data_IF_652042509388
#
_entry.id   IF_652042509388
#
_cell.length_a   1.000
_cell.length_b   1.000
_cell.length_c   1.000
_cell.angle_alpha   90.00
_cell.angle_beta   90.00
_cell.angle_gamma   90.00
#
_symmetry.space_group_name_H-M   'P 1'
#
loop_
_entity.id
_entity.type
_entity.pdbx_description
1 polymer ?
#
# COMPACT_ATOMS: atom_id res chain seq x y z
N UNK A 1 68.88 -36.86 -38.37
CA UNK A 1 68.77 -36.68 -36.74
C UNK A 1 68.24 -35.37 -36.27
N UNK A 2 67.46 -35.01 -36.44
CA UNK A 2 66.59 -33.40 -36.32
C UNK A 2 66.04 -33.66 -34.84
N UNK A 3 66.85 -32.54 -34.19
CA UNK A 3 66.72 -32.50 -32.44
C UNK A 3 65.12 -31.55 -32.64
N UNK A 4 64.70 -32.01 -32.34
CA UNK A 4 62.81 -31.08 -31.58
C UNK A 4 63.58 -30.70 -30.11
N UNK A 5 63.20 -29.06 -30.53
CA UNK A 5 63.27 -28.21 -28.89
C UNK A 5 61.92 -28.02 -28.99
N UNK A 6 61.56 -28.34 -27.21
CA UNK A 6 60.32 -27.83 -26.98
C UNK A 6 60.31 -26.62 -25.99
N UNK A 7 59.66 -25.73 -26.97
CA UNK A 7 59.53 -24.60 -25.56
C UNK A 7 58.91 -24.35 -24.67
N UNK A 8 59.47 -24.63 -23.37
CA UNK A 8 58.24 -24.90 -22.16
C UNK A 8 57.56 -23.40 -22.02
N UNK A 9 56.19 -23.51 -22.56
CA UNK A 9 55.50 -22.57 -21.97
C UNK A 9 55.29 -22.55 -19.98
N UNK A 10 55.89 -21.67 -19.60
CA UNK A 10 55.66 -21.65 -18.13
C UNK A 10 54.12 -20.65 -18.46
N UNK A 11 52.89 -21.03 -18.02
CA UNK A 11 51.83 -20.83 -17.69
C UNK A 11 51.93 -20.01 -16.01
N UNK A 12 52.40 -19.04 -15.99
CA UNK A 12 51.60 -17.88 -14.81
C UNK A 12 50.63 -17.63 -14.95
N UNK A 13 50.37 -18.40 -13.75
CA UNK A 13 48.92 -18.71 -13.48
C UNK A 13 48.82 -16.81 -12.56
N UNK A 14 48.70 -16.01 -13.07
CA UNK A 14 47.93 -14.69 -12.41
C UNK A 14 46.67 -14.96 -11.19
N UNK A 15 47.26 -15.28 -10.25
CA UNK A 15 46.20 -15.37 -8.90
C UNK A 15 45.58 -14.02 -8.87
N UNK A 16 44.65 -13.65 -9.67
CA UNK A 16 43.94 -12.40 -9.42
C UNK A 16 43.49 -12.67 -8.22
N UNK A 17 44.12 -12.27 -6.59
CA UNK A 17 43.31 -12.38 -5.37
C UNK A 17 42.60 -11.43 -5.43
N UNK A 18 41.14 -11.60 -6.06
CA UNK A 18 40.12 -10.84 -5.05
C UNK A 18 40.21 -10.56 -4.22
N UNK A 19 41.17 -9.72 -3.52
CA UNK A 19 40.59 -8.85 -2.04
C UNK A 19 39.07 -8.77 -2.27
N UNK A 20 38.58 -9.84 -1.45
CA UNK A 20 37.38 -9.51 -0.77
C UNK A 20 37.31 -7.90 -0.13
N UNK A 21 36.40 -6.83 -1.00
CA UNK A 21 36.42 -5.67 -0.35
C UNK A 21 35.92 -6.02 0.73
N UNK A 22 36.18 -5.44 2.48
CA UNK A 22 35.50 -5.12 3.03
C UNK A 22 34.31 -5.07 2.84
N UNK A 23 32.99 -5.61 3.56
CA UNK A 23 31.70 -5.55 3.69
C UNK A 23 31.47 -4.27 4.13
N UNK A 24 30.62 -3.17 3.39
CA UNK A 24 29.78 -1.77 3.89
C UNK A 24 29.23 -2.40 5.22
N UNK A 25 29.18 -1.61 6.53
CA UNK A 25 27.86 -2.25 7.34
C UNK A 25 27.00 -0.22 7.07
N UNK A 26 25.90 -0.73 6.87
CA UNK A 26 24.72 0.14 6.42
C UNK A 26 24.07 0.44 7.95
N UNK A 27 23.76 1.54 8.36
CA UNK A 27 22.68 2.31 9.52
C UNK A 27 21.04 2.04 9.12
N UNK A 28 20.22 1.05 9.03
CA UNK A 28 18.85 1.15 8.52
C UNK A 28 17.49 1.41 9.43
N UNK A 29 16.94 2.07 9.57
CA UNK A 29 15.41 2.69 10.31
C UNK A 29 14.15 1.99 9.49
N UNK A 30 13.51 1.50 10.33
CA UNK A 30 12.37 0.67 9.41
C UNK A 30 11.17 0.99 10.55
N UNK A 31 9.91 0.61 10.42
CA UNK A 31 9.04 0.39 11.00
C UNK A 31 8.51 -1.55 11.17
N UNK A 32 9.27 -1.73 10.46
CA UNK A 32 9.24 -3.68 10.59
C UNK A 32 9.82 -4.38 11.77
N UNK A 33 9.41 -3.80 12.93
CA UNK A 33 9.89 -4.64 13.61
C UNK A 33 8.51 -5.20 14.82
N UNK A 34 8.93 -6.05 15.96
CA UNK A 34 8.04 -6.59 16.60
C UNK A 34 6.53 -7.52 16.43
N UNK A 35 5.50 -6.59 16.45
CA UNK A 35 3.88 -6.78 15.50
C UNK A 35 3.76 -6.65 14.53
N UNK A 36 4.89 -5.57 13.81
CA UNK A 36 4.75 -5.46 12.34
C UNK A 36 4.66 -6.77 11.42
N UNK A 37 3.24 -7.21 10.50
CA UNK A 37 3.34 -7.97 9.65
C UNK A 37 4.45 -8.46 8.93
N UNK A 38 5.30 -7.32 8.48
CA UNK A 38 6.61 -7.62 7.40
C UNK A 38 7.69 -7.85 8.27
N UNK A 39 7.57 -7.83 9.70
CA UNK A 39 9.28 -7.68 10.62
C UNK A 39 9.91 -9.14 9.73
N UNK A 40 9.03 -10.16 9.55
CA UNK A 40 9.56 -11.39 9.44
C UNK A 40 10.22 -11.22 7.68
N UNK A 41 9.37 -10.60 7.42
CA UNK A 41 10.24 -10.54 5.80
C UNK A 41 11.27 -9.25 5.28
N UNK A 42 11.29 -8.42 6.18
CA UNK A 42 12.24 -7.64 6.28
C UNK A 42 13.67 -8.17 6.92
N UNK A 43 13.18 -8.73 7.94
CA UNK A 43 14.90 -9.64 8.36
C UNK A 43 14.73 -10.67 6.81
N UNK A 44 14.12 -11.58 6.14
CA UNK A 44 14.80 -12.59 4.96
C UNK A 44 15.25 -11.66 4.17
N UNK A 45 14.64 -10.10 3.93
CA UNK A 45 15.23 -9.42 2.54
C UNK A 45 16.93 -9.11 3.58
N UNK A 46 16.79 -8.50 4.32
CA UNK A 46 18.36 -8.15 5.24
C UNK A 46 19.21 -9.41 5.13
N UNK A 47 18.86 -10.84 5.73
CA UNK A 47 19.96 -11.91 5.72
C UNK A 47 20.14 -12.11 4.20
N UNK A 48 19.28 -12.27 3.51
CA UNK A 48 19.61 -12.61 2.11
C UNK A 48 20.38 -11.59 1.18
N UNK A 49 20.14 -9.83 1.36
CA UNK A 49 21.10 -8.92 0.88
C UNK A 49 22.55 -8.73 1.50
N UNK A 50 23.13 -9.31 2.85
CA UNK A 50 24.30 -9.63 3.51
C UNK A 50 24.41 -10.51 2.96
N UNK A 51 24.03 -12.16 2.65
CA UNK A 51 24.99 -13.10 2.53
C UNK A 51 25.41 -12.63 0.88
N UNK A 52 24.55 -12.09 -0.07
CA UNK A 52 24.75 -12.07 -1.46
C UNK A 52 26.08 -10.76 -1.50
N UNK A 53 25.89 -10.04 -1.13
CA UNK A 53 26.74 -9.09 -0.78
C UNK A 53 28.17 -8.91 -0.21
N UNK A 54 27.80 -9.54 0.97
CA UNK A 54 29.04 -9.91 1.75
C UNK A 54 29.06 -8.36 2.43
N UNK A 55 28.03 -7.30 2.71
CA UNK A 55 28.23 -6.64 3.46
C UNK A 55 27.13 -6.33 4.72
N UNK A 56 26.81 -5.61 5.46
CA UNK A 56 26.18 -5.77 7.10
C UNK A 56 25.23 -4.56 7.16
N UNK A 57 24.02 -4.82 8.25
CA UNK A 57 23.50 -3.75 8.78
C UNK A 57 23.27 -4.04 9.35
N UNK A 58 23.45 -2.52 10.48
CA UNK A 58 23.00 -2.50 11.84
C UNK A 58 21.51 -1.82 11.83
N UNK A 59 20.70 -2.32 11.87
CA UNK A 59 19.17 -2.70 12.13
C UNK A 59 18.70 -2.00 13.09
N UNK A 60 17.64 -0.82 12.95
CA UNK A 60 17.39 0.36 14.45
C UNK A 60 15.69 0.01 13.66
N UNK A 61 15.07 -0.85 13.26
CA UNK A 61 13.91 -1.44 12.72
C UNK A 61 13.00 -0.98 14.83
N UNK A 62 11.80 -0.65 14.28
CA UNK A 62 11.22 -0.12 16.11
C UNK A 62 9.92 0.19 15.48
N UNK A 63 8.77 0.27 16.45
CA UNK A 63 7.71 1.32 16.26
C UNK A 63 8.80 2.25 16.56
N UNK A 64 7.74 2.99 15.26
CA UNK A 64 7.65 4.50 15.18
C UNK A 64 7.20 5.28 16.69
N UNK A 65 7.47 5.18 17.59
CA UNK A 65 7.13 6.00 18.77
C UNK A 65 8.34 7.24 19.01
N UNK A 66 7.50 8.36 20.17
CA UNK A 66 8.30 9.25 20.05
C UNK A 66 10.01 9.13 20.16
N UNK A 67 10.11 7.61 20.83
CA UNK A 67 11.94 7.43 21.40
C UNK A 67 12.71 7.35 20.23
N UNK A 68 11.75 6.14 18.95
CA UNK A 68 12.28 6.07 18.06
C UNK A 68 12.52 6.97 17.22
N UNK A 69 11.58 7.81 16.68
CA UNK A 69 11.70 9.61 16.28
C UNK A 69 12.84 10.23 16.60
N UNK A 70 13.32 10.40 17.89
CA UNK A 70 14.17 10.93 18.65
C UNK A 70 15.58 10.39 18.14
N UNK A 71 16.03 9.02 18.22
CA UNK A 71 16.76 8.34 17.97
C UNK A 71 16.79 8.33 16.24
N UNK A 72 16.33 8.36 15.55
CA UNK A 72 16.02 8.65 13.82
C UNK A 72 16.63 9.98 13.80
N UNK A 73 15.84 10.91 14.09
CA UNK A 73 16.26 12.21 14.24
C UNK A 73 17.78 12.63 14.94
N UNK A 74 18.09 12.21 15.32
CA UNK A 74 19.80 12.10 15.77
C UNK A 74 20.48 12.05 15.12
N UNK A 75 20.04 10.73 14.71
CA UNK A 75 21.14 9.84 13.45
C UNK A 75 21.22 10.68 12.47
N UNK A 76 19.91 11.16 11.82
CA UNK A 76 19.82 11.78 10.65
C UNK A 76 20.23 12.94 10.49
N UNK A 77 20.63 13.79 11.90
CA UNK A 77 21.30 15.22 12.21
C UNK A 77 23.09 14.31 12.08
N UNK A 78 22.99 13.62 12.53
CA UNK A 78 25.13 13.30 12.34
C UNK A 78 25.29 12.69 11.34
N UNK A 79 24.30 12.42 10.55
CA UNK A 79 24.96 11.82 9.19
C UNK A 79 24.79 10.14 9.24
N UNK A 80 24.60 9.99 10.33
CA UNK A 80 24.97 8.16 10.52
C UNK A 80 23.56 7.14 9.98
N UNK A 81 22.66 7.44 9.96
CA UNK A 81 21.50 6.94 8.98
C UNK A 81 21.68 6.57 7.66
N UNK A 82 21.34 5.65 6.99
CA UNK A 82 22.31 5.03 5.60
C UNK A 82 20.33 5.26 4.53
N UNK A 83 19.82 4.21 5.09
CA UNK A 83 18.57 3.54 4.31
C UNK A 83 17.53 4.48 5.98
N UNK A 84 16.54 4.19 5.62
CA UNK A 84 14.84 4.80 6.19
C UNK A 84 13.87 4.23 5.18
N UNK A 85 12.93 3.86 5.93
CA UNK A 85 12.02 3.75 5.10
C UNK A 85 11.03 3.93 6.20
N UNK A 86 9.91 5.26 6.21
CA UNK A 86 9.32 5.85 6.94
C UNK A 86 7.49 6.29 6.41
N UNK A 87 6.69 6.79 7.34
CA UNK A 87 5.98 7.22 6.87
C UNK A 87 6.13 8.88 6.20
N UNK A 88 5.09 9.10 5.56
CA UNK A 88 5.20 10.16 4.94
C UNK A 88 5.34 11.73 6.08
N UNK A 89 6.26 12.52 5.44
CA UNK A 89 6.00 13.51 6.58
C UNK A 89 6.92 13.31 7.95
N UNK A 90 7.51 12.59 8.35
CA UNK A 90 8.18 12.14 9.35
C UNK A 90 9.93 12.34 9.15
N UNK A 91 10.13 12.67 7.81
CA UNK A 91 11.47 13.25 7.38
C UNK A 91 11.79 14.56 6.39
N UNK A 92 12.42 15.38 6.90
CA UNK A 92 12.92 16.59 6.53
C UNK A 92 13.70 16.38 4.90
N UNK A 93 12.97 17.00 3.86
CA UNK A 93 13.47 16.99 2.50
C UNK A 93 15.25 17.05 2.18
N UNK A 94 15.91 18.17 2.97
CA UNK A 94 17.03 18.09 3.26
C UNK A 94 18.10 17.29 3.17
N UNK A 95 17.70 16.40 4.29
CA UNK A 95 18.56 15.17 4.64
C UNK A 95 18.53 13.82 3.55
N UNK A 96 17.16 14.09 2.94
CA UNK A 96 17.15 12.43 1.90
C UNK A 96 17.22 12.26 0.64
N UNK A 97 17.76 12.03 -0.24
CA UNK A 97 17.79 11.45 -1.79
C UNK A 97 16.05 11.49 -2.09
N UNK A 98 15.68 12.23 -2.88
CA UNK A 98 14.34 12.19 -3.80
C UNK A 98 14.27 10.96 -4.41
N UNK A 99 12.96 10.76 -4.57
CA UNK A 99 12.90 9.00 -5.19
C UNK A 99 13.44 8.92 -6.54
N UNK A 100 13.25 9.84 -7.38
CA UNK A 100 13.54 10.72 -8.71
C UNK A 100 14.99 10.24 -8.43
N UNK A 101 16.00 11.19 -7.52
CA UNK A 101 17.55 11.14 -7.44
C UNK A 101 17.34 9.59 -7.35
N UNK A 102 17.11 8.71 -6.46
CA UNK A 102 16.82 7.22 -5.90
C UNK A 102 16.97 6.40 -7.69
N UNK A 103 15.64 6.64 -8.42
CA UNK A 103 15.28 5.96 -9.77
C UNK A 103 16.33 6.22 -11.04
N UNK A 104 17.08 7.48 -10.76
CA UNK A 104 18.03 8.12 -11.80
C UNK A 104 19.11 7.31 -11.39
N UNK A 105 19.38 6.81 -9.70
CA UNK A 105 20.82 5.86 -9.58
C UNK A 105 20.38 4.06 -9.97
N UNK A 106 19.05 3.61 -10.13
CA UNK A 106 19.36 2.36 -10.51
C UNK A 106 18.00 1.70 -9.48
N UNK A 107 17.96 2.14 -8.59
CA UNK A 107 17.03 2.22 -7.38
C UNK A 107 15.62 2.77 -7.28
N UNK A 108 14.69 2.18 -8.02
CA UNK A 108 12.88 2.95 -8.30
C UNK A 108 12.30 2.18 -8.56
N UNK A 109 10.95 2.60 -7.58
CA UNK A 109 10.20 1.69 -7.53
C UNK A 109 9.15 1.78 -8.87
N UNK A 110 8.63 0.61 -9.44
CA UNK A 110 7.79 0.40 -10.41
C UNK A 110 6.37 1.71 -10.37
N UNK A 111 6.04 1.44 -8.91
CA UNK A 111 5.17 2.10 -8.32
C UNK A 111 5.18 3.88 -8.91
N UNK A 112 3.78 4.02 -8.84
CA UNK A 112 3.29 5.42 -9.16
C UNK A 112 3.41 6.55 -7.83
N UNK A 113 4.58 7.87 -8.37
CA UNK A 113 4.83 8.59 -7.25
C UNK A 113 3.64 9.79 -7.36
N UNK A 114 2.89 9.61 -7.96
CA UNK A 114 1.37 10.51 -8.28
C UNK A 114 0.79 10.75 -6.80
N UNK A 115 0.99 10.18 -5.69
CA UNK A 115 0.28 10.53 -4.66
C UNK A 115 1.18 10.96 -2.94
N UNK A 116 2.47 10.89 -3.34
CA UNK A 116 3.64 11.38 -2.82
C UNK A 116 4.19 12.64 -2.93
N UNK A 117 3.50 13.89 -3.78
CA UNK A 117 4.21 14.90 -3.76
C UNK A 117 4.01 15.62 -2.71
N UNK A 118 5.09 16.42 -2.47
CA UNK A 118 5.05 16.97 -1.30
C UNK A 118 4.79 18.25 -2.42
N UNK A 119 4.72 19.97 -0.76
CA UNK A 119 3.69 21.22 -1.38
C UNK A 119 4.53 21.52 -2.73
N UNK A 120 5.42 21.34 -2.82
CA UNK A 120 6.81 21.43 -3.97
C UNK A 120 6.69 20.62 -4.92
N UNK A 121 6.26 20.08 -4.99
CA UNK A 121 6.34 19.19 -6.20
C UNK A 121 6.62 17.68 -6.17
N UNK A 122 7.87 17.60 -4.74
CA UNK A 122 9.01 16.79 -4.69
C UNK A 122 8.50 15.24 -4.41
N UNK A 123 9.08 14.03 -4.73
CA UNK A 123 8.26 12.96 -3.63
C UNK A 123 10.01 12.50 -3.20
N UNK A 124 10.00 12.54 -1.63
CA UNK A 124 10.91 12.27 -1.02
C UNK A 124 11.36 10.82 -0.67
N UNK A 125 10.17 9.69 -0.96
CA UNK A 125 10.01 8.73 -0.61
C UNK A 125 9.75 7.73 -2.06
N UNK A 126 10.29 6.17 -1.72
CA UNK A 126 9.65 5.97 -2.76
C UNK A 126 9.05 4.46 -2.11
N UNK A 127 7.64 4.61 -2.36
CA UNK A 127 6.53 3.77 -2.36
C UNK A 127 7.11 2.60 -1.89
N UNK A 128 6.34 1.46 -0.80
CA UNK A 128 7.12 0.61 -0.02
C UNK A 128 5.74 0.05 0.38
N UNK A 129 5.08 0.08 1.41
CA UNK A 129 3.49 -0.16 1.64
C UNK A 129 2.63 0.91 1.43
N UNK A 130 1.78 0.40 0.74
CA UNK A 130 -0.01 1.37 0.43
C UNK A 130 -0.89 1.29 1.33
N UNK A 131 -0.92 1.70 2.06
CA UNK A 131 -2.89 2.07 2.88
C UNK A 131 -3.58 2.31 1.84
N UNK A 132 -4.56 0.99 1.12
CA UNK A 132 -5.34 1.28 -0.19
C UNK A 132 -6.48 1.41 0.79
N UNK A 133 -7.69 1.47 0.09
CA UNK A 133 -9.35 1.46 0.67
C UNK A 133 -10.22 0.65 -0.87
N UNK A 134 -10.65 -0.33 -0.29
CA UNK A 134 -11.42 -1.33 -1.72
C UNK A 134 -12.37 -1.57 -0.92
N UNK A 135 -13.48 -2.40 -2.21
CA UNK A 135 -14.27 -3.40 -1.54
C UNK A 135 -13.76 -4.74 -1.68
N UNK A 136 -13.72 -5.34 -0.37
CA UNK A 136 -13.89 -7.06 0.23
C UNK A 136 -14.98 -7.40 0.23
N UNK A 137 -14.87 -8.59 -0.65
CA UNK A 137 -15.74 -9.84 -0.78
C UNK A 137 -15.97 -11.16 0.07
N UNK A 138 -16.92 -11.82 0.17
CA UNK A 138 -17.20 -12.86 0.63
C UNK A 138 -17.34 -13.62 -0.01
N UNK A 139 -16.84 -14.73 -0.81
CA UNK A 139 -16.85 -15.48 -2.27
C UNK A 139 -18.19 -16.39 -1.63
N UNK A 140 -17.90 -16.78 -0.49
CA UNK A 140 -19.07 -17.98 -0.20
C UNK A 140 -20.39 -17.57 0.11
N UNK A 141 -20.44 -16.09 0.72
CA UNK A 141 -21.50 -15.66 0.83
C UNK A 141 -22.51 -15.44 -0.68
N UNK A 142 -21.39 -14.65 -1.52
CA UNK A 142 -21.97 -14.32 -2.62
C UNK A 142 -22.07 -15.48 -3.75
N UNK A 143 -21.35 -16.69 -3.43
CA UNK A 143 -22.12 -18.12 -4.42
C UNK A 143 -23.80 -19.04 -3.95
N UNK A 144 -23.09 -18.69 -2.58
CA UNK A 144 -24.88 -18.99 -1.51
C UNK A 144 -25.91 -18.47 -2.41
N UNK A 145 -25.63 -16.99 -2.36
CA UNK A 145 -26.88 -16.24 -3.18
C UNK A 145 -27.21 -16.91 -4.61
N UNK A 146 -26.44 -17.44 -5.51
CA UNK A 146 -26.16 -17.65 -6.79
C UNK A 146 -25.09 -16.49 -7.45
N UNK A 147 -24.13 -15.13 -6.87
CA UNK A 147 -23.84 -14.16 -6.90
C UNK A 147 -22.46 -14.88 -7.61
N UNK A 148 -22.06 -13.88 -8.05
CA UNK A 148 -20.10 -13.97 -8.47
C UNK A 148 -19.66 -12.52 -7.76
N UNK A 149 -18.60 -12.46 -7.37
CA UNK A 149 -17.29 -10.73 -7.10
C UNK A 149 -18.02 -9.76 -8.20
N UNK A 150 -18.70 -8.78 -7.90
CA UNK A 150 -19.13 -7.57 -8.77
C UNK A 150 -17.74 -7.30 -9.62
N UNK A 151 -18.00 -7.33 -10.94
CA UNK A 151 -17.04 -7.42 -12.31
C UNK A 151 -17.39 -5.72 -12.64
N UNK A 152 -18.44 -5.09 -12.64
CA UNK A 152 -19.38 -3.95 -12.83
C UNK A 152 -19.59 -3.24 -12.27
N UNK A 153 -20.18 -1.81 -12.47
CA UNK A 153 -20.92 -1.33 -11.47
C UNK A 153 -22.41 -1.64 -11.31
N UNK A 154 -22.76 -1.79 -12.52
CA UNK A 154 -24.34 -2.71 -12.12
C UNK A 154 -24.22 -3.45 -11.47
N UNK A 155 -23.09 -4.67 -11.49
CA UNK A 155 -23.28 -5.97 -11.17
C UNK A 155 -23.21 -5.85 -9.56
N UNK A 156 -22.73 -4.68 -9.42
CA UNK A 156 -22.43 -4.11 -7.74
C UNK A 156 -24.22 -3.99 -7.26
N UNK A 157 -24.89 -2.98 -8.20
CA UNK A 157 -26.12 -2.38 -7.46
C UNK A 157 -27.13 -3.75 -7.58
N UNK A 158 -26.92 -4.51 -8.45
CA UNK A 158 -28.02 -5.91 -9.06
C UNK A 158 -27.34 -7.05 -7.67
N UNK A 159 -26.28 -7.55 -7.40
CA UNK A 159 -25.62 -8.25 -6.04
C UNK A 159 -26.31 -7.56 -4.74
N UNK A 160 -26.01 -6.29 -5.00
CA UNK A 160 -26.76 -5.89 -3.19
C UNK A 160 -27.80 -5.28 -3.46
N UNK A 161 -28.87 -5.34 -4.33
CA UNK A 161 -30.20 -5.69 -4.18
C UNK A 161 -30.93 -6.75 -4.11
N UNK A 162 -30.73 -8.11 -5.08
CA UNK A 162 -30.89 -9.84 -4.81
C UNK A 162 -30.31 -9.52 -2.93
N UNK A 163 -29.16 -9.27 -2.75
CA UNK A 163 -29.03 -9.75 -1.24
C UNK A 163 -29.75 -9.38 0.08
N UNK A 164 -30.32 -7.89 -0.54
CA UNK A 164 -31.06 -7.21 0.56
C UNK A 164 -32.70 -7.98 0.48
N UNK A 165 -33.53 -8.25 -1.15
CA UNK A 165 -34.48 -9.13 -0.91
C UNK A 165 -34.30 -10.16 -0.08
N UNK A 166 -32.87 -11.04 -0.14
CA UNK A 166 -33.07 -12.42 0.48
C UNK A 166 -32.59 -12.16 2.28
N UNK A 167 -32.35 -11.15 2.68
CA UNK A 167 -32.70 -10.61 4.01
C UNK A 167 -30.76 -10.60 4.17
N UNK A 168 -30.05 -10.59 3.25
CA UNK A 168 -28.62 -10.97 3.75
C UNK A 168 -27.73 -9.35 3.81
N UNK A 169 -27.39 -9.10 4.39
CA UNK A 169 -26.48 -7.60 5.06
C UNK A 169 -25.66 -7.62 3.47
N UNK A 170 -25.74 -6.58 1.97
CA UNK A 170 -25.12 -6.98 1.06
C UNK A 170 -23.69 -6.53 1.78
N UNK A 171 -23.68 -5.06 1.98
CA UNK A 171 -21.98 -4.58 2.19
C UNK A 171 -22.83 -3.89 3.66
N UNK A 172 -21.37 -4.37 4.59
CA UNK A 172 -21.59 -4.07 6.31
C UNK A 172 -20.54 -3.43 6.46
N UNK A 173 -21.27 -1.89 6.41
CA UNK A 173 -20.10 -0.82 6.88
C UNK A 173 -21.13 0.24 7.43
N UNK A 174 -20.95 0.93 9.08
CA UNK A 174 -21.18 1.71 9.18
C UNK A 174 -21.13 3.53 8.52
N UNK A 175 -22.06 4.08 8.41
CA UNK A 175 -22.36 4.86 7.32
C UNK A 175 -22.30 6.15 8.65
N UNK A 176 -22.21 6.52 9.59
CA UNK A 176 -21.70 7.53 10.57
C UNK A 176 -20.89 7.04 11.54
N UNK A 177 -19.60 5.81 11.69
CA UNK A 177 -18.93 5.53 12.18
C UNK A 177 -17.38 5.54 10.22
N UNK A 178 -16.52 5.91 9.93
CA UNK A 178 -15.60 5.86 9.45
C UNK A 178 -16.48 5.50 7.88
N UNK A 179 -16.99 6.48 7.68
CA UNK A 179 -18.06 6.85 6.69
C UNK A 179 -16.90 7.43 5.22
N UNK A 180 -15.91 8.24 6.16
CA UNK A 180 -14.95 8.32 4.91
C UNK A 180 -14.48 7.27 4.10
N UNK A 181 -13.95 6.41 4.34
CA UNK A 181 -13.49 4.83 3.03
C UNK A 181 -14.69 5.04 2.53
N UNK A 182 -15.68 4.75 3.19
CA UNK A 182 -17.38 4.40 1.63
C UNK A 182 -16.51 5.35 0.82
N UNK A 183 -16.90 6.90 1.65
CA UNK A 183 -17.22 7.99 0.07
C UNK A 183 -15.91 7.87 -0.77
N UNK A 184 -14.84 7.63 0.16
CA UNK A 184 -13.18 7.79 -0.96
C UNK A 184 -13.61 6.58 -1.85
N UNK A 185 -13.90 4.73 -1.58
CA UNK A 185 -14.85 3.95 -2.63
C UNK A 185 -15.36 4.64 -3.18
N UNK A 186 -16.13 5.67 -3.12
CA UNK A 186 -17.59 5.83 -3.88
C UNK A 186 -16.79 7.16 -4.95
N UNK A 187 -15.95 7.77 -4.51
CA UNK A 187 -15.53 9.12 -5.30
C UNK A 187 -14.47 8.46 -6.45
N UNK A 188 -13.89 7.10 -6.17
CA UNK A 188 -12.94 6.32 -7.45
C UNK A 188 -14.27 5.33 -8.27
N UNK A 189 -15.23 5.08 -8.06
CA UNK A 189 -16.33 4.84 -8.87
C UNK A 189 -16.86 5.61 -9.09
N UNK A 190 -17.19 6.91 -9.10
CA UNK A 190 -17.42 8.13 -9.50
C UNK A 190 -16.64 8.77 -10.69
N UNK A 191 -15.32 8.72 -10.94
CA UNK A 191 -14.40 9.43 -11.30
C UNK A 191 -13.46 8.85 -11.77
N UNK A 192 -12.47 8.91 -12.77
CA UNK A 192 -11.29 8.20 -13.20
C UNK A 192 -10.33 9.14 -12.07
N UNK A 193 -8.70 8.03 -11.76
CA UNK A 193 -8.09 8.68 -10.79
C UNK A 193 -7.68 10.22 -10.76
N UNK A 194 -7.49 10.68 -12.21
CA UNK A 194 -6.81 11.95 -12.57
C UNK A 194 -7.92 13.32 -12.27
N UNK A 195 -9.22 13.08 -11.69
CA UNK A 195 -10.13 13.81 -11.31
C UNK A 195 -10.51 13.49 -9.74
N UNK A 196 -9.43 12.78 -9.01
CA UNK A 196 -9.85 12.50 -7.76
C UNK A 196 -9.76 13.56 -6.88
N UNK A 197 -10.53 14.30 -5.45
CA UNK A 197 -10.66 15.20 -4.66
C UNK A 197 -10.85 16.35 -5.67
N UNK A 198 -11.70 16.33 -6.86
CA UNK A 198 -12.22 18.02 -7.62
C UNK A 198 -13.74 17.79 -6.73
N UNK A 199 -14.02 19.02 -6.76
CA UNK A 199 -15.75 18.68 -6.76
C UNK A 199 -16.83 17.90 -7.93
N UNK A 200 -16.05 17.73 -8.88
CA UNK A 200 -17.01 16.58 -9.72
C UNK A 200 -16.45 15.03 -8.99
N UNK A 201 -15.68 14.96 -7.85
CA UNK A 201 -15.49 13.91 -7.55
C UNK A 201 -16.54 13.68 -6.09
N UNK A 202 -16.62 14.75 -5.17
CA UNK A 202 -17.44 14.90 -4.11
C UNK A 202 -18.57 14.59 -4.93
N UNK A 203 -19.49 15.29 -5.15
CA UNK A 203 -20.63 15.46 -5.90
C UNK A 203 -20.85 14.07 -6.37
N UNK A 204 -20.23 13.01 -7.06
CA UNK A 204 -19.93 11.91 -7.54
C UNK A 204 -20.49 10.94 -6.31
N UNK A 205 -19.27 11.45 -5.34
CA UNK A 205 -19.08 10.19 -4.32
C UNK A 205 -20.57 9.98 -3.57
N UNK A 206 -21.42 11.29 -3.64
CA UNK A 206 -22.95 11.34 -2.95
C UNK A 206 -23.60 10.47 -3.79
N UNK A 207 -23.78 11.04 -5.14
CA UNK A 207 -24.19 10.18 -6.06
C UNK A 207 -24.28 8.33 -5.75
N UNK A 208 -23.02 8.02 -6.07
CA UNK A 208 -22.82 6.57 -5.72
C UNK A 208 -23.39 6.61 -4.71
N UNK A 209 -22.83 6.60 -3.47
CA UNK A 209 -23.72 6.30 -1.68
C UNK A 209 -25.24 6.41 -2.23
N UNK A 210 -25.84 7.39 -2.35
CA UNK A 210 -26.85 7.23 -2.78
C UNK A 210 -28.02 6.24 -3.55
N UNK A 211 -27.00 6.05 -4.75
CA UNK A 211 -27.56 5.04 -4.98
C UNK A 211 -27.62 3.55 -4.81
N UNK A 212 -26.55 3.27 -3.92
CA UNK A 212 -26.12 1.89 -3.35
C UNK A 212 -27.05 2.22 -2.14
N UNK A 213 -27.45 3.27 -1.28
CA UNK A 213 -28.34 3.17 -0.05
C UNK A 213 -30.18 2.70 -0.85
N UNK A 214 -30.38 3.11 -1.65
CA UNK A 214 -31.52 3.51 -2.52
C UNK A 214 -31.74 1.66 -2.76
N UNK A 215 -30.71 1.13 -3.23
CA UNK A 215 -31.14 -0.67 -3.45
C UNK A 215 -30.72 -1.28 -2.16
N UNK A 216 -30.64 -0.60 -0.89
CA UNK A 216 -30.64 -1.55 0.20
C UNK A 216 -29.26 -1.81 0.66
N UNK A 217 -28.49 -1.58 0.04
CA UNK A 217 -26.94 -2.13 0.00
C UNK A 217 -26.49 -2.13 1.22
N UNK A 218 -26.64 -1.02 1.93
CA UNK A 218 -25.89 -1.31 3.75
C UNK A 218 -26.91 -2.26 4.81
N UNK A 219 -27.91 -2.53 4.02
CA UNK A 219 -28.71 -3.20 5.20
C UNK A 219 -30.26 -2.50 5.51
N UNK A 220 -30.45 -2.73 6.51
CA UNK A 220 -32.01 -1.85 7.00
C UNK A 220 -31.84 -0.90 7.84
N UNK A 221 -30.74 -0.74 8.47
CA UNK A 221 -30.03 -0.06 9.66
C UNK A 221 -28.61 0.89 9.61
N UNK A 222 -28.00 1.28 8.55
CA UNK A 222 -26.90 1.76 8.18
C UNK A 222 -26.53 3.04 9.12
N UNK A 223 -27.39 3.99 9.85
CA UNK A 223 -26.98 4.77 10.43
C UNK A 223 -26.71 5.09 11.76
N UNK A 224 -27.10 3.35 12.50
CA UNK A 224 -26.87 3.46 13.68
C UNK A 224 -26.07 1.92 14.17
N UNK A 225 -25.32 1.88 12.95
CA UNK A 225 -24.76 0.57 13.19
C UNK A 225 -23.26 0.74 13.51
N UNK A 226 -23.06 0.21 14.85
CA UNK A 226 -21.08 0.50 14.96
C UNK A 226 -20.60 -0.29 14.09
N UNK A 227 -19.43 0.24 13.73
CA UNK A 227 -18.28 -0.12 12.44
C UNK A 227 -17.76 -1.46 12.75
N UNK A 228 -17.45 -1.45 14.21
CA UNK A 228 -16.73 -2.95 15.01
C UNK A 228 -17.75 -4.50 14.80
N UNK A 229 -19.17 -3.74 14.58
CA UNK A 229 -20.43 -5.01 14.82
C UNK A 229 -20.47 -4.87 13.15
N UNK A 230 -20.57 -4.09 12.10
CA UNK A 230 -20.26 -4.34 11.01
C UNK A 230 -19.27 -4.90 9.92
N UNK A 231 -18.03 -4.86 10.92
CA UNK A 231 -16.62 -5.80 10.72
C UNK A 231 -16.88 -7.00 10.80
N UNK A 232 -17.53 -7.31 12.24
CA UNK A 232 -17.68 -8.09 12.97
C UNK A 232 -19.09 -9.43 11.76
N UNK A 233 -19.91 -8.67 10.74
CA UNK A 233 -21.18 -9.48 10.31
C UNK A 233 -19.86 -9.86 9.21
N UNK A 234 -19.23 -9.01 8.16
CA UNK A 234 -18.49 -9.35 7.45
C UNK A 234 -17.24 -10.62 7.35
N UNK A 235 -16.25 -10.14 8.76
CA UNK A 235 -15.49 -11.26 8.70
C UNK A 235 -15.82 -12.49 9.44
N UNK A 236 -17.27 -12.77 9.79
CA UNK A 236 -17.81 -14.17 10.72
C UNK A 236 -18.82 -15.07 9.33
N UNK A 237 -19.10 -13.81 8.15
CA UNK A 237 -19.53 -14.19 6.58
C UNK A 237 -21.06 -14.48 7.08
N UNK A 238 -21.67 -13.33 8.14
CA UNK A 238 -23.34 -13.12 7.96
C UNK A 238 -23.52 -11.69 6.92
N UNK A 239 -22.26 -11.10 6.49
CA UNK A 239 -22.68 -10.15 5.32
C UNK A 239 -21.28 -10.38 4.03
N UNK A 240 -21.78 -10.15 2.94
CA UNK A 240 -21.36 -10.29 1.56
C UNK A 240 -20.26 -9.77 1.51
N UNK A 241 -20.15 -8.18 1.48
CA UNK A 241 -19.32 -7.42 1.22
C UNK A 241 -18.90 -6.26 2.05
N UNK A 242 -17.50 -5.51 2.23
CA UNK A 242 -17.05 -4.37 3.34
C UNK A 242 -16.48 -3.64 2.30
N UNK A 243 -16.67 -2.31 2.15
CA UNK A 243 -15.50 -1.28 1.95
C UNK A 243 -14.45 -1.45 3.19
N UNK A 244 -13.25 -1.19 3.04
CA UNK A 244 -12.41 -1.17 4.13
C UNK A 244 -11.30 -0.95 3.69
N UNK A 245 -10.00 -0.01 4.71
CA UNK A 245 -8.88 -0.29 4.62
C UNK A 245 -8.08 -1.78 4.26
N UNK A 246 -6.94 -2.09 3.75
CA UNK A 246 -6.20 -3.18 3.46
C UNK A 246 -6.11 -4.02 4.78
N UNK A 247 -6.31 -3.35 5.96
CA UNK A 247 -5.57 -3.79 7.04
C UNK A 247 -6.89 -4.32 7.64
N UNK A 248 -7.53 -5.11 7.12
CA UNK A 248 -9.17 -5.40 7.26
C UNK A 248 -8.32 -7.04 7.14
N UNK A 249 -7.47 -7.28 5.87
CA UNK A 249 -6.77 -8.59 5.62
C UNK A 249 -6.19 -9.31 7.04
N UNK A 250 -5.67 -8.27 7.85
CA UNK A 250 -5.47 -9.16 8.96
C UNK A 250 -5.99 -9.44 10.16
N UNK A 251 -7.26 -8.98 9.70
CA UNK A 251 -8.70 -9.32 10.69
C UNK A 251 -9.22 -10.66 10.47
N UNK A 252 -8.92 -11.01 9.20
CA UNK A 252 -9.37 -12.00 8.38
C UNK A 252 -9.13 -13.51 8.97
N UNK A 253 -10.08 -14.36 9.86
CA UNK A 253 -9.85 -15.66 10.19
C UNK A 253 -9.07 -16.23 9.35
N UNK A 254 -8.51 -17.39 9.77
CA UNK A 254 -7.11 -18.19 9.00
C UNK A 254 -8.42 -18.85 8.32
N UNK A 255 -9.19 -20.03 8.76
CA UNK A 255 -10.40 -20.45 8.36
C UNK A 255 -11.12 -20.05 7.12
N UNK A 256 -11.11 -18.47 6.84
CA UNK A 256 -11.69 -17.73 5.76
C UNK A 256 -11.12 -16.63 4.94
N UNK A 257 -9.69 -17.15 5.00
CA UNK A 257 -8.78 -16.64 4.31
C UNK A 257 -8.99 -16.77 2.75
N UNK A 258 -9.44 -18.04 2.25
CA UNK A 258 -10.03 -18.57 0.70
C UNK A 258 -11.03 -17.66 0.20
N UNK A 259 -11.95 -17.37 1.26
CA UNK A 259 -13.59 -16.98 0.61
C UNK A 259 -13.33 -15.30 0.96
N UNK A 260 -12.30 -15.00 0.98
CA UNK A 260 -12.35 -13.45 1.17
C UNK A 260 -11.35 -13.04 -0.08
N UNK A 261 -11.70 -12.24 -1.05
CA UNK A 261 -10.85 -11.33 -1.96
C UNK A 261 -10.76 -9.87 -1.63
N UNK A 262 -10.23 -8.98 -2.60
CA UNK A 262 -10.82 -7.83 -2.96
C UNK A 262 -10.91 -7.51 -4.10
N UNK A 263 -11.91 -6.55 -4.52
CA UNK A 263 -12.39 -6.21 -5.91
C UNK A 263 -11.89 -5.05 -6.41
N UNK A 264 -11.18 -4.98 -7.50
CA UNK A 264 -11.10 -3.71 -8.46
C UNK A 264 -12.34 -2.80 -8.36
N UNK A 265 -12.64 -1.57 -7.65
CA UNK A 265 -13.76 -0.72 -7.74
C UNK A 265 -14.02 -0.42 -9.09
N UNK A 266 -15.48 -1.02 -9.53
CA UNK A 266 -16.04 -0.54 -11.02
C UNK A 266 -16.42 1.09 -11.22
N UNK A 267 -15.95 1.51 -12.33
CA UNK A 267 -16.52 2.46 -12.46
C UNK A 267 -17.97 3.01 -13.05
N UNK A 268 -18.11 3.55 -12.32
CA UNK A 268 -19.64 3.87 -12.92
C UNK A 268 -20.01 3.82 -14.16
N UNK A 269 -19.11 5.00 -15.09
CA UNK A 269 -18.73 4.88 -16.72
C UNK A 269 -18.57 3.52 -17.73
N UNK A 270 -18.47 2.36 -16.45
CA UNK A 270 -17.84 1.04 -16.97
C UNK A 270 -16.40 0.73 -17.46
N UNK A 271 -15.42 1.95 -17.30
CA UNK A 271 -13.99 1.92 -17.26
C UNK A 271 -13.66 1.22 -16.47
N UNK A 272 -12.50 0.23 -16.39
CA UNK A 272 -11.37 0.13 -14.97
C UNK A 272 -10.89 1.27 -14.52
N UNK A 273 -11.21 1.38 -13.26
CA UNK A 273 -10.14 2.41 -12.40
C UNK A 273 -8.65 1.66 -12.39
N UNK A 274 -7.57 2.42 -12.47
CA UNK A 274 -6.15 2.04 -12.70
C UNK A 274 -5.51 2.87 -11.03
N UNK A 275 -6.43 3.12 -9.97
CA UNK A 275 -5.96 3.45 -8.76
C UNK A 275 -6.91 3.36 -7.95
N UNK A 276 -6.64 2.92 -6.06
CA UNK A 276 -7.20 2.64 -5.33
C UNK A 276 -7.12 4.08 -4.43
N UNK A 277 -8.50 4.08 -4.07
CA UNK A 277 -8.10 5.61 -3.13
C UNK A 277 -7.50 4.50 -1.95
N UNK A 278 -6.53 5.73 -1.17
CA UNK A 278 -5.99 5.57 0.22
C UNK A 278 -4.41 6.45 0.11
N UNK A 279 -3.23 6.11 0.76
CA UNK A 279 -2.08 7.04 1.26
C UNK A 279 -1.00 5.57 0.52
N UNK A 280 0.56 6.48 0.98
CA UNK A 280 1.52 5.40 1.14
C UNK A 280 1.77 5.65 2.77
N UNK A 281 1.55 4.23 3.13
CA UNK A 281 1.65 4.04 4.03
C UNK A 281 2.79 4.21 4.72
N UNK A 282 4.10 3.92 4.27
CA UNK A 282 5.49 3.51 4.86
C UNK A 282 6.13 3.71 2.96
N UNK A 283 7.16 4.65 3.02
CA UNK A 283 8.43 4.76 1.64
C UNK A 283 10.03 4.67 2.05
N UNK A 284 10.63 4.22 1.42
CA UNK A 284 12.11 4.16 1.54
C UNK A 284 12.38 5.37 1.03
N UNK A 285 13.90 5.53 1.89
CA UNK A 285 14.40 6.39 1.38
C UNK A 285 16.33 6.26 1.44
N UNK A 286 17.45 7.20 0.38
CA UNK A 286 18.66 6.40 1.13
C UNK A 286 19.12 8.35 1.40
N UNK A 287 20.00 8.16 2.71
CA UNK A 287 19.95 10.06 3.15
C UNK A 287 21.14 10.55 2.47
N UNK A 288 21.09 11.61 2.35
CA UNK A 288 22.56 12.69 1.15
C UNK A 288 23.87 12.36 2.27
N UNK A 289 23.83 12.20 4.02
CA UNK A 289 24.79 11.58 4.07
C UNK A 289 25.78 10.50 3.54
N UNK A 290 24.62 9.44 3.59
CA UNK A 290 25.13 8.02 3.01
C UNK A 290 25.87 8.04 1.54
N UNK A 291 25.22 9.33 0.63
CA UNK A 291 25.70 9.52 -0.54
C UNK A 291 26.65 10.31 -0.74
N UNK A 292 27.46 10.73 0.45
CA UNK A 292 28.96 11.04 0.08
C UNK A 292 29.80 9.96 0.30
N UNK A 293 29.57 8.97 0.61
CA UNK A 293 30.12 7.57 0.33
C UNK A 293 29.96 6.68 -0.37
N UNK A 294 31.21 7.04 -1.69
CA UNK A 294 30.39 5.98 -2.67
C UNK A 294 30.39 4.41 -2.30
N UNK A 295 31.14 3.73 -1.11
CA UNK A 295 30.70 2.26 -1.16
C UNK A 295 29.59 2.18 -0.20
N UNK A 296 29.22 3.01 0.32
CA UNK A 296 28.32 3.35 1.33
C UNK A 296 26.88 3.54 0.47
N UNK A 297 27.06 4.01 0.06
CA UNK A 297 25.74 4.49 -1.39
C UNK A 297 25.59 3.43 -2.35
N UNK A 298 26.55 2.34 -2.93
CA UNK A 298 26.25 1.72 -3.99
C UNK A 298 25.72 0.30 -3.02
N UNK A 299 25.96 -0.16 -1.70
CA UNK A 299 25.66 -0.75 -0.79
C UNK A 299 24.14 -0.43 -0.57
N UNK A 300 23.48 0.71 -0.25
CA UNK A 300 22.27 1.31 0.07
C UNK A 300 21.54 0.88 -1.36
N UNK A 301 21.83 1.62 -2.53
CA UNK A 301 20.82 1.79 -3.41
C UNK A 301 21.31 -0.05 -4.00
N UNK A 302 22.38 -0.82 -3.59
CA UNK A 302 21.61 -2.86 -4.02
C UNK A 302 20.91 -3.16 -2.84
N UNK A 303 20.29 -2.43 -1.37
CA UNK A 303 19.57 -2.99 -0.55
C UNK A 303 18.28 -2.17 -1.09
N UNK A 304 18.13 -0.96 -1.58
CA UNK A 304 17.12 -0.33 -2.33
C UNK A 304 16.49 -0.70 -3.08
N UNK A 305 17.28 -1.38 -4.13
CA UNK A 305 16.64 -1.93 -5.55
C UNK A 305 16.45 -3.29 -5.11
N UNK A 306 16.78 -3.84 -3.74
CA UNK A 306 16.19 -5.28 -3.73
C UNK A 306 14.66 -5.26 -2.69
N UNK A 307 14.92 -4.10 -2.15
CA UNK A 307 13.63 -3.98 -1.27
C UNK A 307 12.56 -3.48 -2.05
N UNK A 308 12.36 -2.56 -3.22
CA UNK A 308 11.67 -1.74 -4.43
C UNK A 308 11.52 -2.90 -5.53
N UNK A 309 12.05 -4.48 -5.81
CA UNK A 309 11.94 -5.06 -6.25
C UNK A 309 10.21 -5.76 -5.90
N UNK A 310 9.33 -6.25 -7.43
CA UNK A 310 8.10 -6.81 -7.03
C UNK A 310 8.56 -7.89 -6.32
N UNK A 311 9.17 -8.75 -5.60
CA UNK A 311 9.58 -9.61 -4.58
C UNK A 311 9.68 -8.66 -3.02
N UNK A 312 10.73 -7.80 -3.35
CA UNK A 312 10.85 -7.00 -1.71
C UNK A 312 9.77 -5.91 -1.72
N UNK A 313 9.08 -6.06 -2.09
CA UNK A 313 7.37 -5.29 -1.92
C UNK A 313 6.58 -5.84 -1.86
N UNK A 314 6.42 -7.48 -2.19
CA UNK A 314 5.67 -8.40 -2.08
C UNK A 314 5.60 -9.13 -0.19
N UNK A 315 6.98 -9.05 0.10
CA UNK A 315 7.32 -9.40 1.75
C UNK A 315 7.40 -8.20 2.42
N UNK A 316 7.41 -7.25 2.29
CA UNK A 316 6.88 -5.97 3.04
C UNK A 316 5.84 -5.23 3.24
N UNK A 317 4.71 -5.77 2.19
CA UNK A 317 2.91 -5.67 2.00
C UNK A 317 3.04 -6.25 3.61
N UNK A 318 3.26 -7.04 4.17
CA UNK A 318 3.02 -7.52 5.37
C UNK A 318 1.84 -8.80 5.60
N UNK A 319 1.12 -8.92 3.99
CA UNK A 319 0.18 -10.32 3.81
C UNK A 319 1.34 -11.26 3.46
N UNK A 320 0.07 -12.14 4.10
CA UNK A 320 0.92 -13.88 4.18
C UNK A 320 0.45 -14.13 3.04
N UNK A 321 1.27 -14.94 1.49
CA UNK A 321 0.84 -14.80 0.21
C UNK A 321 -0.80 -16.04 0.18
N UNK A 322 -1.61 -16.02 1.12
CA UNK A 322 -2.78 -16.36 0.94
C UNK A 322 -3.72 -15.54 0.43
N UNK A 323 -3.84 -14.58 0.72
CA UNK A 323 -4.24 -13.23 0.10
C UNK A 323 -3.61 -12.84 -1.14
N UNK A 324 -2.40 -13.35 -2.09
CA UNK A 324 -2.10 -12.52 -2.71
C UNK A 324 -3.28 -12.28 -3.34
N UNK A 325 -2.62 -11.16 -3.59
CA UNK A 325 -3.23 -9.93 -4.24
C UNK A 325 -3.18 -10.67 -5.71
N UNK A 326 -4.82 -10.62 -6.26
CA UNK A 326 -4.95 -11.09 -7.42
C UNK A 326 -4.28 -10.42 -9.04
N UNK A 327 -3.86 -10.75 -9.31
CA UNK A 327 -2.96 -10.51 -10.60
C UNK A 327 -3.55 -8.89 -10.71
N UNK A 328 -5.10 -8.58 -10.94
CA UNK A 328 -5.74 -7.37 -11.00
C UNK A 328 -5.23 -6.29 -10.29
N UNK A 329 -5.37 -6.70 -8.70
CA UNK A 329 -4.90 -5.96 -7.70
C UNK A 329 -3.50 -5.63 -7.25
N UNK A 330 -2.73 -6.32 -8.25
CA UNK A 330 -1.50 -5.95 -7.78
C UNK A 330 -1.39 -4.90 -9.09
N UNK A 331 -1.87 -5.33 -10.29
CA UNK A 331 -1.94 -4.43 -11.58
C UNK A 331 -2.28 -2.68 -10.93
N UNK A 332 -3.28 -2.76 -10.07
CA UNK A 332 -3.89 -1.67 -9.60
C UNK A 332 -2.85 -0.98 -8.45
N UNK A 333 -2.04 -1.74 -7.57
CA UNK A 333 -1.26 -1.70 -6.65
C UNK A 333 -0.02 -0.66 -7.69
N UNK A 334 0.04 -1.51 -8.80
CA UNK A 334 1.04 -0.81 -9.62
C UNK A 334 0.93 0.45 -10.15
N UNK A 335 -0.38 0.61 -10.01
CA UNK A 335 -0.90 2.16 -10.47
C UNK A 335 -1.19 3.19 -8.99
N UNK A 336 -0.73 2.52 -8.02
CA UNK A 336 -0.65 3.52 -7.14
C UNK A 336 -2.02 3.69 -6.50
N UNK A 337 -2.11 4.98 -5.35
CA UNK A 337 -2.75 5.22 -4.76
C UNK A 337 -3.01 6.60 -5.12
N UNK A 338 -4.68 7.34 -5.13
CA UNK A 338 -4.90 8.55 -5.54
C UNK A 338 -5.48 9.29 -4.87
N UNK A 339 -4.88 9.26 -3.27
CA UNK A 339 -5.10 10.33 -1.99
C UNK A 339 -6.07 9.77 -1.54
N UNK A 340 -6.32 10.11 -0.59
CA UNK A 340 -7.98 10.59 -0.03
C UNK A 340 -9.08 11.96 -0.48
N UNK A 341 -10.40 11.78 0.02
CA UNK A 341 -10.83 12.74 -0.17
C UNK A 341 -10.51 14.11 0.81
N UNK A 342 -10.17 13.28 2.20
CA UNK A 342 -9.53 14.25 3.01
C UNK A 342 -8.07 14.87 2.75
N UNK A 343 -7.18 14.29 2.26
CA UNK A 343 -6.13 14.79 2.10
C UNK A 343 -6.15 15.84 0.75
N UNK A 344 -7.32 15.47 -0.43
CA UNK A 344 -7.75 17.01 -1.37
C UNK A 344 -8.41 18.13 -0.52
N UNK A 345 -9.28 17.75 0.20
CA UNK A 345 -10.24 18.71 1.16
C UNK A 345 -10.09 18.84 2.20
N UNK A 346 -8.66 19.04 3.19
CA UNK A 346 -8.70 18.87 4.64
C UNK A 346 -9.37 19.76 5.45
N UNK A 347 -9.61 20.90 4.96
CA UNK A 347 -10.04 22.06 5.40
C UNK A 347 -11.93 22.27 5.62
N UNK A 348 -12.49 21.48 4.88
CA UNK A 348 -13.65 21.46 4.83
C UNK A 348 -14.62 19.52 4.86
N UNK A 349 -13.94 18.65 4.40
CA UNK A 349 -14.09 17.69 4.27
C UNK A 349 -15.14 17.02 5.47
N UNK A 350 -14.99 17.28 6.96
CA UNK A 350 -15.73 16.29 7.41
C UNK A 350 -16.64 17.30 7.84
N UNK A 351 -17.19 18.46 7.76
CA UNK A 351 -18.23 19.15 7.50
C UNK A 351 -18.87 18.56 5.97
N UNK A 352 -18.84 18.46 5.23
CA UNK A 352 -18.66 17.82 3.83
C UNK A 352 -19.43 16.67 4.05
N UNK A 353 -18.80 15.55 4.61
CA UNK A 353 -18.91 14.35 4.91
C UNK A 353 -20.17 13.88 5.61
N UNK A 354 -20.10 14.51 7.00
CA UNK A 354 -21.28 15.13 7.83
C UNK A 354 -22.22 15.26 7.09
N UNK A 355 -22.45 16.26 6.22
CA UNK A 355 -23.58 16.82 6.06
C UNK A 355 -24.50 15.85 4.47
N UNK A 356 -23.52 15.27 3.83
CA UNK A 356 -23.63 14.11 2.89
C UNK A 356 -24.42 12.86 3.48
N UNK A 357 -24.14 12.70 4.66
CA UNK A 357 -24.56 11.42 5.34
C UNK A 357 -25.85 11.94 5.71
N UNK A 358 -26.15 13.15 6.66
CA UNK A 358 -27.19 13.46 7.13
C UNK A 358 -28.36 13.95 5.65
N UNK A 359 -28.39 14.52 4.95
CA UNK A 359 -28.79 14.00 3.99
C UNK A 359 -29.51 13.05 3.35
N UNK A 360 -28.85 12.36 3.06
CA UNK A 360 -29.77 10.88 2.88
C UNK A 360 -30.43 9.93 3.68
N UNK A 361 -29.60 10.56 5.12
CA UNK A 361 -30.71 9.82 6.19
C UNK A 361 -32.18 10.75 6.20
N UNK A 362 -32.32 11.70 5.67
CA UNK A 362 -33.05 12.90 6.30
C UNK A 362 -34.35 12.82 4.48
N UNK A 363 -33.57 12.10 3.32
CA UNK A 363 -34.27 12.20 1.95
C UNK A 363 -34.26 13.89 1.53
N UNK A 364 -33.88 14.65 2.61
CA UNK A 364 -33.30 15.81 1.71
C UNK A 364 -32.02 16.10 0.87
N UNK A 365 -32.54 16.86 -0.38
CA UNK A 365 -31.55 17.11 -1.77
C UNK A 365 -31.49 18.20 -0.91
N UNK A 366 -30.65 18.56 -0.66
CA UNK A 366 -30.08 20.30 -0.63
C UNK A 366 -29.40 20.62 -1.86
#
# INVERSE_FOLDING_TARGET
>A
MKRFVIPLLTALAMLCGSALAEGVTLRTYTPFADMDPAAQGWEELLQSWQQETGNTAEDFSGVQDENWMQELGAALSAGTADLVILSPGMAEAGQLLTAEELRARGAGSARSLSCMKEKDGTVLLSPVRLGYETLFVNTDVLASAGLSAPAGWEDLLISSAVLSQMGVTPIANSLTEWAEIVLDCCAVIAVPAGEFGSETSLLGAREILSDLVAVGAFGADPWNAEDMAAAEDFLSGRAAMRFDSRDLLFSVPEERRDAVTLVVLPGRDGEKRTALPGTVSCGLAVTRACAQDPARLAAALSLAERILSPEGLAKLSGTDGALAESDAALQLLMGGVCGTLYDANPDGFDDWAEASVAALMTGTEE
#
